data_IF_798506163370
#
_entry.id   IF_798506163370
#
_cell.length_a   1.000
_cell.length_b   1.000
_cell.length_c   1.000
_cell.angle_alpha   90.00
_cell.angle_beta   90.00
_cell.angle_gamma   90.00
#
_symmetry.space_group_name_H-M   'P 1'
#
loop_
_entity.id
_entity.type
_entity.pdbx_description
1 polymer ?
#
# COMPACT_ATOMS: atom_id res chain seq x y z
N UNK A 1 37.21 -7.15 17.78
CA UNK A 1 36.46 -8.71 17.16
C UNK A 1 36.65 -8.09 15.48
N UNK A 2 36.98 -9.09 15.07
CA UNK A 2 37.70 -9.27 13.98
C UNK A 2 36.81 -8.81 12.71
N UNK A 3 36.99 -8.14 11.74
CA UNK A 3 35.50 -7.82 10.53
C UNK A 3 36.08 -9.39 9.45
N UNK A 4 34.71 -9.86 9.39
CA UNK A 4 35.12 -10.70 8.40
C UNK A 4 34.61 -10.40 6.71
N UNK A 5 34.90 -10.65 5.72
CA UNK A 5 34.97 -10.24 4.39
C UNK A 5 33.57 -10.64 3.92
N UNK A 6 32.90 -9.64 3.17
CA UNK A 6 31.75 -10.10 2.55
C UNK A 6 31.33 -11.56 1.75
N UNK A 7 32.72 -11.76 1.17
CA UNK A 7 32.86 -12.64 0.30
C UNK A 7 32.63 -14.48 1.36
N UNK A 8 33.38 -13.98 2.62
CA UNK A 8 33.49 -15.31 3.32
C UNK A 8 32.17 -15.71 4.12
N UNK A 9 31.69 -14.14 4.55
CA UNK A 9 30.18 -14.41 4.92
C UNK A 9 29.15 -15.26 3.80
N UNK A 10 29.32 -14.97 2.72
CA UNK A 10 28.54 -15.53 1.66
C UNK A 10 29.02 -17.12 1.24
N UNK A 11 29.72 -17.51 1.36
CA UNK A 11 30.73 -18.73 0.84
C UNK A 11 30.30 -19.41 2.05
N UNK A 12 30.15 -19.13 4.10
CA UNK A 12 29.61 -19.51 4.72
C UNK A 12 28.07 -19.44 5.23
N UNK A 13 27.37 -19.02 4.50
CA UNK A 13 25.87 -18.97 4.35
C UNK A 13 25.54 -17.95 5.61
N UNK A 14 26.39 -17.13 5.91
CA UNK A 14 26.28 -16.51 7.42
C UNK A 14 25.49 -15.14 7.03
N UNK A 15 24.15 -14.97 7.32
CA UNK A 15 23.60 -13.81 7.27
C UNK A 15 24.13 -12.54 7.43
N UNK A 16 24.40 -11.57 6.44
CA UNK A 16 25.35 -10.20 6.29
C UNK A 16 24.15 -8.88 7.28
N UNK A 17 22.80 -9.26 7.31
CA UNK A 17 21.67 -8.64 7.78
C UNK A 17 20.91 -9.36 8.75
N UNK A 18 21.50 -9.30 10.29
CA UNK A 18 20.46 -10.01 11.00
C UNK A 18 19.80 -8.87 11.30
N UNK A 19 19.19 -7.85 10.58
CA UNK A 19 18.14 -7.10 11.54
C UNK A 19 16.52 -7.38 11.25
N UNK A 20 15.76 -7.41 12.45
CA UNK A 20 14.50 -7.63 12.05
C UNK A 20 13.98 -6.63 11.24
N UNK A 21 13.67 -6.77 10.27
CA UNK A 21 13.11 -5.30 9.26
C UNK A 21 11.53 -5.24 10.27
N UNK A 22 11.50 -3.76 10.60
CA UNK A 22 10.17 -3.50 11.39
C UNK A 22 9.08 -3.69 10.32
N UNK A 23 8.38 -4.39 10.73
CA UNK A 23 7.32 -4.20 10.03
C UNK A 23 6.85 -2.99 9.88
N UNK A 24 6.73 -2.29 9.02
CA UNK A 24 6.10 -1.18 8.70
C UNK A 24 4.97 -0.86 8.55
N UNK A 25 3.81 -0.99 9.58
CA UNK A 25 2.34 -0.67 9.59
C UNK A 25 2.27 0.41 8.25
N UNK A 26 1.69 -0.21 7.05
CA UNK A 26 1.43 0.72 5.80
C UNK A 26 0.05 1.09 6.26
N UNK A 27 0.06 2.15 6.44
CA UNK A 27 -1.42 2.98 6.39
C UNK A 27 -2.33 2.83 5.10
N UNK A 28 -3.08 1.76 5.29
CA UNK A 28 -4.16 1.18 3.93
C UNK A 28 -4.67 2.71 3.57
N UNK A 29 -4.13 2.93 2.01
CA UNK A 29 -4.75 4.29 1.83
C UNK A 29 -6.29 4.44 1.81
N UNK A 30 -7.14 5.44 0.95
CA UNK A 30 -8.56 5.24 0.80
C UNK A 30 -8.66 4.28 -0.90
N UNK A 31 -10.16 3.43 -0.38
CA UNK A 31 -10.59 3.14 -1.81
C UNK A 31 -10.35 3.73 -2.86
N UNK A 32 -10.45 2.96 -3.94
CA UNK A 32 -9.81 3.88 -4.98
C UNK A 32 -10.62 3.03 -6.37
N UNK A 33 -11.34 3.35 -7.39
CA UNK A 33 -12.02 2.34 -8.10
C UNK A 33 -11.33 2.93 -9.65
N UNK A 34 -11.66 1.93 -10.49
CA UNK A 34 -11.16 1.77 -12.10
C UNK A 34 -12.24 2.84 -12.91
N UNK A 35 -13.66 2.73 -12.59
CA UNK A 35 -14.41 3.19 -13.05
C UNK A 35 -15.75 3.93 -12.07
N UNK A 36 -16.81 4.96 -12.64
CA UNK A 36 -17.39 5.48 -11.59
C UNK A 36 -18.77 4.92 -11.47
N UNK A 37 -18.90 4.23 -12.51
CA UNK A 37 -20.51 3.41 -11.70
C UNK A 37 -19.85 2.36 -10.70
N UNK A 38 -18.16 1.92 -10.68
CA UNK A 38 -17.91 1.02 -9.78
C UNK A 38 -18.08 1.86 -8.66
N UNK A 39 -17.90 2.77 -7.91
CA UNK A 39 -17.44 3.55 -7.19
C UNK A 39 -18.97 4.05 -6.98
N UNK A 40 -19.91 4.38 -6.84
CA UNK A 40 -21.56 4.24 -6.77
C UNK A 40 -22.12 2.85 -6.74
N UNK A 41 -21.72 1.93 -7.30
CA UNK A 41 -22.07 0.81 -6.41
C UNK A 41 -21.62 0.56 -4.94
N UNK A 42 -20.61 0.59 -4.97
CA UNK A 42 -19.66 0.31 -3.66
C UNK A 42 -20.24 1.21 -2.49
N UNK A 43 -21.00 2.73 -2.71
CA UNK A 43 -21.28 4.10 -2.39
C UNK A 43 -22.30 3.32 -1.65
N UNK A 44 -23.40 2.70 -2.64
CA UNK A 44 -24.65 2.36 -2.24
C UNK A 44 -24.67 1.15 -1.49
N UNK A 45 -23.48 -0.17 -1.58
CA UNK A 45 -23.84 -0.89 -0.85
C UNK A 45 -23.37 -1.20 0.65
N UNK A 46 -22.54 0.46 0.18
CA UNK A 46 -22.01 0.87 2.02
C UNK A 46 -23.07 1.77 2.65
N UNK A 47 -23.98 2.33 2.34
CA UNK A 47 -24.60 3.46 2.66
C UNK A 47 -24.38 4.64 2.73
N UNK A 48 -23.91 5.38 1.61
CA UNK A 48 -22.67 6.32 1.91
C UNK A 48 -24.16 7.28 1.01
N UNK A 49 -24.65 7.98 1.54
CA UNK A 49 -25.76 8.98 1.05
C UNK A 49 -25.22 10.26 0.39
N UNK A 50 -24.31 10.68 1.07
CA UNK A 50 -23.64 12.07 0.72
C UNK A 50 -21.92 11.44 0.52
N UNK A 51 -21.79 11.72 -0.90
CA UNK A 51 -20.36 11.65 -1.28
C UNK A 51 -20.10 12.13 -2.66
N UNK A 52 -19.03 12.93 -2.54
CA UNK A 52 -18.54 13.25 -4.18
C UNK A 52 -17.35 12.14 -4.28
N UNK A 53 -17.20 12.02 -5.94
CA UNK A 53 -16.07 11.52 -6.42
C UNK A 53 -15.25 12.28 -7.14
N UNK A 54 -14.11 11.83 -6.63
CA UNK A 54 -12.96 12.31 -6.62
C UNK A 54 -11.86 11.76 -8.01
N UNK A 55 -11.52 12.68 -9.20
CA UNK A 55 -10.57 11.54 -9.81
C UNK A 55 -8.85 11.55 -9.21
N UNK A 56 -8.75 10.66 -9.29
CA UNK A 56 -7.33 10.07 -9.06
C UNK A 56 -6.19 9.53 -9.72
N UNK A 57 -5.01 10.05 -9.63
CA UNK A 57 -4.11 9.24 -10.59
C UNK A 57 -4.44 9.50 -11.91
N UNK A 58 -4.27 10.52 -12.74
CA UNK A 58 -4.14 11.20 -13.71
C UNK A 58 -5.49 10.56 -14.38
N UNK A 59 -6.83 10.76 -13.74
CA UNK A 59 -8.33 10.44 -14.27
C UNK A 59 -8.05 8.72 -14.25
N UNK A 60 -7.43 7.54 -13.68
CA UNK A 60 -7.48 6.62 -14.04
C UNK A 60 -8.61 5.58 -13.60
N UNK A 61 -8.35 6.72 -12.10
CA UNK A 61 -9.25 5.83 -10.66
C UNK A 61 -10.43 7.20 -10.20
N UNK A 62 -10.89 6.56 -9.65
CA UNK A 62 -12.10 7.33 -8.53
C UNK A 62 -11.58 6.71 -6.90
N UNK A 63 -11.98 8.04 -6.80
CA UNK A 63 -12.15 7.88 -4.75
C UNK A 63 -13.63 8.52 -4.42
N UNK A 64 -14.15 8.02 -3.33
CA UNK A 64 -15.35 8.25 -2.73
C UNK A 64 -14.95 9.27 -1.80
N UNK A 65 -15.03 10.69 -1.69
CA UNK A 65 -14.57 11.10 -0.67
C UNK A 65 -16.38 11.69 0.05
N UNK A 66 -16.31 11.42 1.19
CA UNK A 66 -17.68 11.88 1.83
C UNK A 66 -17.34 13.39 2.65
N UNK A 67 -18.61 13.68 2.20
CA UNK A 67 -18.62 15.49 2.34
C UNK A 67 -19.23 15.11 3.84
#
# INVERSE_FOLDING_TARGET
>A
MKKVHTRAKRKARLSTHRGKIPSLNKKKGAKTFKTEEAANIWAKDNKIEKFSLKKVKKDKKFQIVKD
#
